data_IF_398985423695
#
_entry.id   IF_398985423695
#
_cell.length_a   1.000
_cell.length_b   1.000
_cell.length_c   1.000
_cell.angle_alpha   90.00
_cell.angle_beta   90.00
_cell.angle_gamma   90.00
#
_symmetry.space_group_name_H-M   'P 1'
#
loop_
_entity.id
_entity.type
_entity.pdbx_description
1 polymer ?
#
# COMPACT_ATOMS: atom_id res chain seq x y z
N UNK A 1 -6.67 10.62 15.40
CA UNK A 1 -6.65 9.67 14.80
C UNK A 1 -6.21 8.89 14.83
N UNK A 2 -6.12 7.80 14.33
CA UNK A 2 -5.24 6.39 14.15
C UNK A 2 -3.94 6.54 13.86
N UNK A 3 -3.07 6.57 14.03
CA UNK A 3 -1.58 6.70 13.38
C UNK A 3 -1.17 6.23 11.61
N UNK A 4 -2.12 4.82 11.68
CA UNK A 4 -2.22 4.29 10.42
C UNK A 4 -2.55 5.35 9.52
N UNK A 5 -3.87 5.68 9.76
CA UNK A 5 -4.64 6.66 8.99
C UNK A 5 -4.14 8.11 8.41
N UNK A 6 -3.50 8.67 9.92
CA UNK A 6 -2.18 10.04 9.68
C UNK A 6 -0.92 9.74 8.52
N UNK A 7 -0.54 8.96 8.76
CA UNK A 7 0.78 8.14 7.54
C UNK A 7 0.34 7.85 6.56
N UNK A 8 -0.98 6.88 6.27
CA UNK A 8 -1.98 7.19 5.02
C UNK A 8 -1.88 8.71 4.06
N UNK A 9 -2.68 9.42 4.73
CA UNK A 9 -3.01 10.73 5.07
C UNK A 9 -1.96 11.97 4.38
N UNK A 10 -0.87 11.24 4.96
CA UNK A 10 0.72 12.30 4.98
C UNK A 10 1.28 11.95 3.21
N UNK A 11 0.96 10.58 3.37
CA UNK A 11 1.88 10.31 2.25
C UNK A 11 1.02 10.39 0.82
N UNK A 12 -0.40 9.74 1.05
CA UNK A 12 -1.25 10.51 0.41
C UNK A 12 -1.19 11.70 -0.36
N UNK A 13 -1.07 12.78 0.28
CA UNK A 13 -0.87 14.06 -0.03
C UNK A 13 0.68 14.69 -1.17
N UNK A 14 1.96 14.28 0.03
CA UNK A 14 3.41 13.94 -0.94
C UNK A 14 3.09 13.25 -2.34
N UNK A 15 2.54 11.99 -2.17
CA UNK A 15 3.00 11.79 -3.50
C UNK A 15 2.00 11.99 -4.60
N UNK A 16 0.71 12.47 -4.67
CA UNK A 16 -0.49 12.92 -5.39
C UNK A 16 0.71 14.33 -5.66
N UNK A 17 0.82 15.27 -4.99
CA UNK A 17 1.33 16.54 -5.13
C UNK A 17 2.44 16.43 -6.33
N UNK A 18 3.31 15.52 -6.34
CA UNK A 18 3.74 14.86 -7.50
C UNK A 18 4.01 14.09 -8.18
N UNK A 19 2.78 13.77 -8.43
CA UNK A 19 2.15 12.88 -9.60
C UNK A 19 2.75 11.45 -9.36
N UNK A 20 3.11 10.85 -8.34
CA UNK A 20 3.55 9.40 -7.85
C UNK A 20 2.46 8.68 -7.84
N UNK A 21 1.68 7.70 -8.46
CA UNK A 21 0.57 6.65 -8.19
C UNK A 21 0.98 5.79 -7.13
N UNK A 22 -0.09 5.38 -6.24
CA UNK A 22 0.34 4.65 -5.53
C UNK A 22 -1.15 4.00 -5.13
N UNK A 23 -1.17 2.62 -4.32
CA UNK A 23 -2.22 2.08 -3.86
C UNK A 23 -1.65 1.73 -2.31
N UNK A 24 -2.50 1.76 -1.34
CA UNK A 24 -2.20 1.03 0.10
C UNK A 24 -2.92 -0.59 -0.34
N UNK A 25 -1.66 -1.69 0.08
CA UNK A 25 -1.89 -2.80 -0.02
C UNK A 25 -2.16 -3.82 1.00
N UNK A 26 -1.87 -2.97 2.26
CA UNK A 26 -1.81 -4.47 3.44
C UNK A 26 -2.77 -3.16 4.75
N UNK A 27 -2.55 -3.71 6.04
CA UNK A 27 -2.66 -3.02 7.04
C UNK A 27 -4.78 -2.69 7.28
N UNK A 28 -4.51 -1.31 6.29
CA UNK A 28 -5.87 -0.63 6.05
C UNK A 28 -6.81 -1.37 5.08
N UNK A 29 -6.17 -1.68 4.01
CA UNK A 29 -7.08 -3.20 3.21
C UNK A 29 -7.65 -4.20 3.77
N UNK A 30 -6.82 -4.94 4.57
CA UNK A 30 -7.27 -6.22 5.49
C UNK A 30 -8.25 -5.48 6.67
N UNK A 31 -8.23 -4.10 7.48
CA UNK A 31 -9.33 -3.45 7.73
C UNK A 31 -10.61 -3.58 7.12
N UNK A 32 -10.54 -2.84 5.79
CA UNK A 32 -11.30 -2.64 5.30
C UNK A 32 -12.38 -4.45 4.77
N UNK A 33 -11.72 -4.86 4.17
CA UNK A 33 -11.97 -5.96 3.36
C UNK A 33 -11.96 -7.65 4.21
N UNK A 34 -11.26 -7.57 5.23
CA UNK A 34 -10.85 -8.74 6.02
C UNK A 34 -11.33 -8.54 7.35
N UNK A 35 -10.84 -9.51 8.49
CA UNK A 35 -10.96 -9.49 9.62
C UNK A 35 -9.79 -8.46 10.13
N UNK A 36 -10.48 -7.04 11.05
CA UNK A 36 -9.47 -6.43 11.65
C UNK A 36 -8.22 -6.93 12.37
N UNK A 37 -7.31 -6.76 12.26
CA UNK A 37 -6.05 -7.28 13.40
C UNK A 37 -5.00 -5.77 13.52
N UNK A 38 -4.46 -5.99 14.84
CA UNK A 38 -3.66 -5.11 15.32
C UNK A 38 -2.46 -5.03 14.08
N UNK A 39 -1.60 -4.49 12.87
CA UNK A 39 -0.90 -3.81 12.38
C UNK A 39 -0.15 -3.05 13.18
N UNK A 40 1.10 -2.04 12.89
CA UNK A 40 1.97 -1.14 13.39
C UNK A 40 2.16 -0.19 12.01
N UNK A 41 2.73 -0.79 11.23
CA UNK A 41 3.24 -0.55 9.54
C UNK A 41 2.04 -0.11 8.71
N UNK A 42 2.43 0.63 7.59
CA UNK A 42 1.32 0.77 6.53
C UNK A 42 2.28 0.36 5.10
N UNK A 43 1.49 -0.48 4.20
CA UNK A 43 2.15 -0.78 2.77
C UNK A 43 1.52 0.04 1.83
N UNK A 44 2.68 0.41 0.85
CA UNK A 44 2.23 0.86 -0.08
C UNK A 44 3.15 0.24 -1.25
N UNK A 45 2.07 0.07 -2.51
CA UNK A 45 3.19 -0.11 -3.80
C UNK A 45 3.00 1.97 -4.59
N UNK A 46 4.00 2.03 -5.07
CA UNK A 46 3.92 3.21 -5.62
C UNK A 46 4.85 2.88 -7.39
N UNK A 47 4.09 3.76 -8.35
CA UNK A 47 4.76 3.18 -9.38
C UNK A 47 5.63 4.68 -9.68
N UNK A 48 6.50 4.38 -9.70
CA UNK A 48 8.05 5.11 -10.60
C UNK A 48 8.49 4.70 -12.03
N UNK A 49 9.02 5.98 -12.35
CA UNK A 49 9.83 5.87 -13.75
C UNK A 49 10.43 4.48 -14.14
N UNK A 50 10.30 3.61 -14.95
CA UNK A 50 11.56 2.75 -14.90
C UNK A 50 13.05 3.37 -15.42
N UNK A 51 14.03 2.83 -14.63
CA UNK A 51 15.35 3.58 -14.99
C UNK A 51 15.33 5.06 -14.45
N UNK A 52 14.28 5.90 -13.36
CA UNK A 52 14.31 7.14 -12.99
C UNK A 52 13.70 7.04 -11.80
N UNK A 53 13.69 5.89 -10.86
CA UNK A 53 13.13 5.65 -9.81
C UNK A 53 14.41 6.72 -8.51
N UNK A 54 15.85 6.59 -8.96
CA UNK A 54 16.68 7.06 -7.34
C UNK A 54 16.11 8.73 -7.39
N UNK A 55 15.49 9.67 -8.22
CA UNK A 55 15.42 10.87 -7.79
C UNK A 55 13.74 10.81 -7.06
N UNK A 56 12.99 10.73 -7.60
CA UNK A 56 12.08 10.42 -6.36
C UNK A 56 11.72 9.35 -5.30
N UNK A 57 12.64 8.96 -5.04
CA UNK A 57 13.52 8.04 -3.76
C UNK A 57 13.98 8.80 -2.83
N UNK A 58 14.83 9.41 -3.52
CA UNK A 58 15.14 10.57 -2.57
C UNK A 58 14.74 12.01 -2.47
N UNK A 59 13.41 12.60 -3.04
CA UNK A 59 12.55 13.42 -2.80
C UNK A 59 11.91 12.54 -1.23
N UNK A 60 11.35 11.56 -1.42
CA UNK A 60 10.60 10.59 -0.73
C UNK A 60 11.48 10.73 1.01
N UNK A 61 12.67 10.37 0.65
CA UNK A 61 13.39 10.14 1.70
C UNK A 61 13.70 11.15 3.18
N UNK A 62 14.20 12.55 1.88
CA UNK A 62 13.97 13.80 2.58
C UNK A 62 13.11 14.10 3.34
N UNK A 63 11.71 13.88 2.58
CA UNK A 63 9.95 14.18 3.50
C UNK A 63 10.09 13.39 4.99
N UNK A 64 10.30 11.88 4.44
CA UNK A 64 10.32 11.02 4.86
C UNK A 64 11.37 10.13 5.40
N UNK A 65 12.20 10.00 6.62
CA UNK A 65 13.73 9.20 7.01
C UNK A 65 13.22 7.93 6.70
N UNK A 66 14.37 7.49 6.07
CA UNK A 66 14.49 5.97 5.88
C UNK A 66 14.75 5.47 7.15
N UNK A 67 14.61 4.47 7.14
CA UNK A 67 14.71 3.40 8.52
C UNK A 67 15.84 2.07 8.88
N UNK A 68 16.48 2.31 7.30
CA UNK A 68 17.55 2.01 6.87
C UNK A 68 18.90 3.15 6.58
N UNK A 69 20.33 2.64 7.12
CA UNK A 69 21.41 3.39 6.81
C UNK A 69 21.34 2.98 5.45
N UNK A 70 21.67 4.29 4.44
CA UNK A 70 21.29 3.94 2.24
C UNK A 70 20.25 3.90 2.32
N UNK A 71 18.81 4.06 2.77
CA UNK A 71 17.77 3.96 2.31
C UNK A 71 17.11 3.59 0.41
N UNK A 72 17.77 5.09 -0.02
CA UNK A 72 17.78 4.84 -1.09
C UNK A 72 18.09 4.26 -2.14
N UNK A 73 19.83 3.62 -1.43
CA UNK A 73 20.73 2.65 -2.25
C UNK A 73 19.82 0.94 -2.13
N UNK A 74 19.07 1.16 -0.91
CA UNK A 74 18.61 -0.45 -0.32
C UNK A 74 17.02 -0.46 -0.82
N UNK A 75 16.23 0.42 -1.47
CA UNK A 75 15.10 0.48 -2.07
C UNK A 75 15.15 0.21 -3.54
N UNK A 76 16.18 0.59 -4.30
CA UNK A 76 16.96 0.10 -6.08
C UNK A 76 17.13 -1.14 -6.03
N UNK A 77 17.82 -1.78 -4.97
CA UNK A 77 18.38 -3.09 -4.89
C UNK A 77 17.13 -4.36 -4.67
N UNK A 78 16.15 -3.10 -3.41
CA UNK A 78 15.58 -4.52 -2.85
C UNK A 78 13.66 -4.47 -2.99
N UNK A 79 13.58 -3.24 -3.77
CA UNK A 79 12.46 -2.19 -4.58
C UNK A 79 11.31 -2.29 -3.12
N UNK A 80 12.01 -1.92 -1.87
CA UNK A 80 11.26 -1.30 -0.98
C UNK A 80 12.06 -0.36 -0.27
N UNK A 81 11.41 0.86 0.44
CA UNK A 81 11.99 1.58 1.22
C UNK A 81 11.01 1.72 2.26
N UNK A 82 11.67 1.44 3.20
CA UNK A 82 11.08 1.34 5.11
C UNK A 82 11.25 2.96 4.98
N UNK A 83 10.29 3.76 5.44
CA UNK A 83 10.26 4.80 5.95
C UNK A 83 9.17 5.27 7.17
N UNK A 84 10.16 6.58 8.21
CA UNK A 84 9.48 7.09 9.22
C UNK A 84 8.49 8.25 8.80
N UNK A 85 7.14 7.49 9.46
CA UNK A 85 6.24 9.39 9.12
C UNK A 85 6.12 9.93 10.45
N UNK A 86 6.57 11.03 10.13
CA UNK A 86 6.57 11.81 11.38
C UNK A 86 5.24 12.11 12.17
N UNK A 87 5.29 11.61 13.64
CA UNK A 87 3.92 11.69 14.36
C UNK A 87 2.68 10.56 13.92
N UNK A 88 3.12 9.87 13.14
CA UNK A 88 2.64 9.10 13.21
C UNK A 88 2.41 6.84 12.64
N UNK A 89 2.49 6.19 12.38
CA UNK A 89 2.70 4.88 12.09
C UNK A 89 3.58 5.00 10.42
N UNK A 90 5.02 4.17 10.70
CA UNK A 90 5.51 4.18 10.03
C UNK A 90 5.48 3.32 8.55
N UNK A 91 6.16 3.02 7.58
CA UNK A 91 5.49 3.01 6.33
C UNK A 91 6.44 1.96 5.56
N UNK A 92 5.81 0.99 4.71
CA UNK A 92 6.88 0.38 3.65
C UNK A 92 6.14 0.64 2.35
N UNK A 93 7.16 1.24 1.76
CA UNK A 93 7.06 1.27 -0.01
C UNK A 93 7.79 0.64 -0.73
N UNK A 94 6.87 -0.46 -1.15
CA UNK A 94 7.40 -1.13 -2.40
C UNK A 94 7.05 -0.50 -3.80
N UNK A 95 8.00 -0.88 -4.68
CA UNK A 95 8.14 -0.13 -5.68
C UNK A 95 7.59 -1.26 -6.59
N UNK A 96 6.57 -0.96 -7.27
CA UNK A 96 5.32 -1.64 -8.28
C UNK A 96 6.20 -1.89 -9.49
N UNK A 97 6.10 -3.09 -9.72
CA UNK A 97 6.28 -3.57 -11.05
C UNK A 97 5.44 -3.79 -12.17
N UNK A 98 5.95 -3.72 -13.56
CA UNK A 98 4.95 -3.54 -14.60
C UNK A 98 3.86 -4.64 -14.00
N UNK A 99 2.74 -4.75 -14.89
CA UNK A 99 1.48 -5.43 -14.94
C UNK A 99 0.46 -5.60 -13.69
N UNK A 100 0.86 -6.89 -12.97
CA UNK A 100 -0.30 -7.10 -11.80
C UNK A 100 -0.31 -5.69 -11.04
N UNK A 101 0.88 -4.94 -10.27
CA UNK A 101 0.72 -3.97 -9.65
C UNK A 101 0.48 -2.86 -9.76
N UNK A 102 0.94 -2.44 -11.19
CA UNK A 102 0.61 -1.27 -11.96
C UNK A 102 -0.85 -1.06 -12.27
N UNK A 103 -1.36 -2.31 -12.74
CA UNK A 103 -3.13 -2.18 -12.91
C UNK A 103 -3.48 -2.09 -11.59
N UNK A 104 -3.33 -2.74 -10.08
CA UNK A 104 -3.76 -2.75 -9.57
C UNK A 104 -3.82 -1.52 -8.92
N UNK A 105 -2.93 -0.48 -9.10
CA UNK A 105 -2.72 0.80 -8.68
C UNK A 105 -3.84 1.85 -9.40
N UNK A 106 -3.87 1.05 -10.47
CA UNK A 106 -5.49 1.55 -11.63
C UNK A 106 -6.41 1.48 -11.01
N UNK A 107 -6.92 0.21 -10.68
CA UNK A 107 -7.75 -0.61 -10.14
C UNK A 107 -8.28 0.13 -8.38
N UNK A 108 -7.33 0.51 -8.22
CA UNK A 108 -7.56 1.18 -6.69
C UNK A 108 -8.53 2.07 -6.15
N UNK A 109 -9.47 1.89 -4.80
CA UNK A 109 -10.84 2.76 -4.91
C UNK A 109 -10.42 3.73 -3.81
N UNK A 110 -11.01 5.15 -3.96
CA UNK A 110 -10.98 6.31 -3.07
C UNK A 110 -11.74 5.33 -1.57
N UNK A 111 -10.74 5.45 -0.40
CA UNK A 111 -11.34 5.02 0.62
C UNK A 111 -11.60 6.16 1.45
N UNK A 112 -12.67 6.57 2.32
CA UNK A 112 -12.72 7.84 3.27
C UNK A 112 -12.02 7.27 4.44
N UNK A 113 -11.35 8.10 4.79
CA UNK A 113 -10.76 8.42 6.48
C UNK A 113 -11.34 8.93 7.27
N UNK A 114 -12.46 9.31 6.77
CA UNK A 114 -13.11 11.04 7.39
C UNK A 114 -12.61 12.08 7.70
N UNK A 115 -13.30 13.09 7.83
CA UNK A 115 -13.29 14.52 7.83
C UNK A 115 -12.76 14.98 6.45
N UNK A 116 -13.15 14.37 5.28
CA UNK A 116 -13.32 14.89 4.42
C UNK A 116 -11.75 14.47 3.63
N UNK A 117 -10.66 13.02 3.97
CA UNK A 117 -10.07 12.48 4.04
C UNK A 117 -9.60 11.50 3.22
N UNK A 118 -9.84 11.38 1.47
CA UNK A 118 -9.77 9.80 1.04
C UNK A 118 -8.05 9.35 0.48
N UNK A 119 -8.01 8.31 0.53
CA UNK A 119 -6.58 7.82 0.13
C UNK A 119 -7.31 6.38 -0.86
N UNK A 120 -6.09 6.06 -1.87
CA UNK A 120 -5.84 5.13 -2.74
C UNK A 120 -6.27 3.73 -1.93
N UNK A 121 -6.81 3.29 -1.76
CA UNK A 121 -7.04 1.51 -1.66
C UNK A 121 -7.20 0.22 -2.37
N UNK A 122 -6.20 -0.62 -2.46
CA UNK A 122 -6.58 -1.66 -3.44
C UNK A 122 -7.63 -2.30 -3.08
N UNK A 123 -8.42 -2.91 -4.12
CA UNK A 123 -9.52 -4.10 -4.19
C UNK A 123 -9.69 -5.04 -2.91
N UNK A 124 -10.62 -5.35 -2.69
CA UNK A 124 -10.30 -6.78 -2.48
C UNK A 124 -9.91 -8.02 -3.10
N UNK A 125 -9.87 -8.04 -4.18
CA UNK A 125 -9.72 -9.36 -5.23
C UNK A 125 -8.19 -8.70 -5.29
N UNK A 126 -7.65 -7.46 -5.77
CA UNK A 126 -5.93 -7.20 -5.75
C UNK A 126 -5.31 -7.43 -4.02
N UNK A 127 -5.97 -7.19 -3.41
CA UNK A 127 -5.04 -7.96 -1.69
C UNK A 127 -5.03 -9.19 -1.51
N UNK A 128 -6.11 -9.77 -2.07
CA UNK A 128 -5.92 -11.31 -2.06
C UNK A 128 -4.76 -12.22 -2.82
N UNK A 129 -4.60 -10.92 -3.81
CA UNK A 129 -3.20 -11.74 -4.78
C UNK A 129 -2.23 -11.05 -4.02
N UNK A 130 -2.06 -10.23 -3.91
CA UNK A 130 -0.70 -9.71 -2.92
C UNK A 130 -0.52 -10.90 -1.48
N UNK A 131 -1.69 -10.96 -1.14
CA UNK A 131 -1.79 -11.76 -0.01
C UNK A 131 -0.93 -13.27 -0.42
N UNK A 132 -1.37 -14.05 -1.35
CA UNK A 132 -1.23 -15.13 -2.05
C UNK A 132 0.06 -15.24 -2.21
N UNK A 133 0.79 -14.56 -3.05
CA UNK A 133 2.39 -14.19 -3.23
C UNK A 133 2.89 -14.10 -2.29
N UNK A 134 2.56 -13.33 -1.71
CA UNK A 134 3.35 -13.22 -0.10
C UNK A 134 3.39 -14.67 0.70
N UNK A 135 2.51 -14.87 0.62
CA UNK A 135 2.26 -16.59 0.90
C UNK A 135 2.40 -16.71 2.57
N UNK A 136 2.97 -15.73 3.53
CA UNK A 136 3.05 -16.41 5.08
C UNK A 136 2.05 -16.69 5.70
N UNK A 137 2.03 -17.29 6.70
CA UNK A 137 0.96 -18.03 7.55
C UNK A 137 -0.11 -16.73 7.73
N UNK A 138 0.22 -15.62 8.31
CA UNK A 138 -0.93 -14.72 8.48
C UNK A 138 -1.36 -14.03 7.00
N UNK A 139 -0.95 -14.10 6.17
CA UNK A 139 -1.02 -13.31 4.95
C UNK A 139 -2.76 -15.36 4.53
N UNK A 140 -2.29 -16.14 4.94
CA UNK A 140 -3.46 -17.48 4.22
C UNK A 140 -4.85 -16.72 5.10
N UNK A 141 -4.48 -16.63 6.86
CA UNK A 141 -5.20 -15.93 7.38
C UNK A 141 -6.41 -15.10 7.16
N UNK A 142 -5.38 -13.48 6.57
CA UNK A 142 -5.72 -12.60 6.13
C UNK A 142 -7.41 -13.05 5.33
N UNK A 143 -6.23 -13.93 3.55
CA UNK A 143 -7.25 -14.21 2.55
C UNK A 143 -8.55 -15.12 2.90
N UNK A 144 -8.54 -15.25 4.18
CA UNK A 144 -9.65 -16.60 4.62
C UNK A 144 -10.63 -15.31 5.44
N UNK A 145 -10.45 -14.56 6.00
CA UNK A 145 -11.05 -13.41 6.66
C UNK A 145 -11.51 -12.44 5.21
N UNK A 146 -10.85 -12.49 4.33
CA UNK A 146 -11.25 -11.10 3.38
C UNK A 146 -12.56 -12.27 2.63
N UNK A 147 -12.21 -13.70 1.99
CA UNK A 147 -13.31 -14.51 1.48
C UNK A 147 -14.83 -14.27 2.38
N UNK A 148 -14.15 -14.84 3.98
CA UNK A 148 -15.72 -14.93 4.40
C UNK A 148 -16.61 -13.92 4.45
N UNK A 149 -15.71 -12.10 4.48
CA UNK A 149 -16.56 -11.46 4.32
C UNK A 149 -17.30 -10.58 3.01
N UNK A 150 -16.18 -11.00 2.28
CA UNK A 150 -17.29 -10.42 0.76
C UNK A 150 -17.94 -11.59 0.28
N UNK A 151 -18.11 -12.68 1.04
CA UNK A 151 -18.75 -13.64 0.53
C UNK A 151 -18.43 -14.59 -0.49
N UNK A 152 -19.02 -15.67 -1.20
CA UNK A 152 -18.37 -16.91 -2.18
C UNK A 152 -18.23 -15.74 -3.28
N UNK A 153 -17.19 -15.82 -4.20
CA UNK A 153 -16.20 -15.21 -5.09
C UNK A 153 -16.94 -15.68 -6.42
N UNK A 154 -17.78 -17.20 -6.43
CA UNK A 154 -18.13 -17.87 -7.64
C UNK A 154 -19.45 -17.12 -7.76
N UNK A 155 -19.91 -16.41 -7.46
CA UNK A 155 -20.90 -15.88 -7.66
C UNK A 155 -20.97 -14.41 -8.26
N UNK A 156 -19.91 -13.73 -8.22
CA UNK A 156 -19.29 -12.54 -8.66
C UNK A 156 -19.38 -12.47 -10.68
N UNK A 157 -20.03 -11.37 -11.11
CA UNK A 157 -20.14 -11.30 -12.66
C UNK A 157 -18.72 -11.13 -12.79
N UNK A 158 -18.16 -11.48 -13.85
CA UNK A 158 -16.91 -11.12 -14.42
C UNK A 158 -17.16 -9.88 -14.96
N UNK A 159 -16.40 -8.95 -14.85
CA UNK A 159 -16.56 -7.22 -15.05
C UNK A 159 -15.86 -7.83 -16.39
N UNK A 160 -15.81 -7.55 -17.24
CA UNK A 160 -15.17 -7.50 -18.90
C UNK A 160 -14.26 -6.40 -18.91
#
# INVERSE_FOLDING_TARGET
MNGQFEAAWQLHRFLTERGIPYVIIDGIAVQRWGEPRLTIDIDLAILLPPGGEERPLREIAAAFPPRLKDGVAFALEHRVLPIDVPGASPADLSLALPGFEEEAIVRAIDYDLGQGRAVRLCTADDLVVYKCVAGRAQDVLDVEGVVARQGAWANRPHRP
#
